data_IF_639248442280
#
_entry.id   IF_639248442280
#
_cell.length_a   1.000
_cell.length_b   1.000
_cell.length_c   1.000
_cell.angle_alpha   90.00
_cell.angle_beta   90.00
_cell.angle_gamma   90.00
#
_symmetry.space_group_name_H-M   'P 1'
#
loop_
_entity.id
_entity.type
_entity.pdbx_description
1 polymer ?
#
# COMPACT_ATOMS: atom_id res chain seq x y z
N UNK A 1 10.50 3.83 40.80
CA UNK A 1 9.61 3.86 39.74
C UNK A 1 9.49 2.53 39.11
N UNK A 2 7.97 2.29 38.96
CA UNK A 2 7.99 1.18 38.64
C UNK A 2 8.22 0.36 37.37
N UNK A 3 8.58 0.04 37.06
CA UNK A 3 8.80 -0.73 35.53
C UNK A 3 7.64 -0.96 34.51
N UNK A 4 6.39 -1.64 35.36
CA UNK A 4 5.65 -1.42 34.59
C UNK A 4 5.01 -0.48 33.73
N UNK A 5 4.56 0.47 35.14
CA UNK A 5 4.38 1.92 34.21
C UNK A 5 5.07 2.73 32.53
N UNK A 6 6.17 2.32 32.69
CA UNK A 6 7.09 2.70 31.78
C UNK A 6 6.97 1.78 30.32
N UNK A 7 6.39 0.81 30.29
CA UNK A 7 5.56 -0.03 29.47
C UNK A 7 4.48 0.20 29.26
N UNK A 8 3.70 0.24 29.55
CA UNK A 8 2.17 0.50 29.41
C UNK A 8 2.55 2.30 28.74
N UNK A 9 3.02 3.52 29.05
CA UNK A 9 3.06 4.37 28.28
C UNK A 9 4.21 4.21 26.70
N UNK A 10 4.54 3.30 26.88
CA UNK A 10 5.38 3.30 25.82
C UNK A 10 4.70 2.43 24.90
N UNK A 11 3.41 1.31 25.48
CA UNK A 11 2.74 0.94 24.22
C UNK A 11 1.70 1.60 23.79
N UNK A 12 1.13 2.19 24.56
CA UNK A 12 0.24 3.41 23.88
C UNK A 12 0.74 4.48 23.33
N UNK A 13 1.88 4.83 22.76
CA UNK A 13 2.38 6.01 22.28
C UNK A 13 2.50 5.16 21.38
N UNK A 14 2.61 3.67 20.88
CA UNK A 14 3.06 2.49 20.03
C UNK A 14 1.44 2.49 19.24
N UNK A 15 0.49 2.46 19.77
CA UNK A 15 -0.40 2.54 19.34
C UNK A 15 -1.20 3.75 18.73
N UNK A 16 -0.87 4.69 18.97
CA UNK A 16 -0.85 5.91 18.75
C UNK A 16 -0.37 6.18 17.91
N UNK A 17 0.73 6.00 17.50
CA UNK A 17 1.89 6.08 16.24
C UNK A 17 1.01 5.56 14.90
N UNK A 18 0.42 4.12 15.34
CA UNK A 18 0.09 3.66 14.52
C UNK A 18 -1.59 3.60 13.97
N UNK A 19 -2.51 4.24 14.31
CA UNK A 19 -2.97 4.72 14.27
C UNK A 19 -3.10 5.98 13.48
N UNK A 20 -2.37 6.81 13.96
CA UNK A 20 -1.95 8.01 12.90
C UNK A 20 -1.54 7.44 11.28
N UNK A 21 -0.58 6.42 11.58
CA UNK A 21 -0.17 5.82 10.16
C UNK A 21 -1.60 5.14 9.53
N UNK A 22 -2.33 5.05 9.64
CA UNK A 22 -3.65 4.10 9.96
C UNK A 22 -4.38 5.38 8.93
N UNK A 23 -4.89 6.27 9.67
CA UNK A 23 -5.59 7.32 9.29
C UNK A 23 -4.85 8.33 7.70
N UNK A 24 -3.29 8.00 7.99
CA UNK A 24 -2.80 8.92 7.03
C UNK A 24 -3.04 7.74 5.49
N UNK A 25 -2.69 6.03 5.60
CA UNK A 25 -3.33 5.47 4.81
C UNK A 25 -4.53 5.40 4.13
N UNK A 26 -5.51 5.53 4.99
CA UNK A 26 -6.78 6.28 4.73
C UNK A 26 -6.99 7.08 4.18
N UNK A 27 -6.28 8.08 4.14
CA UNK A 27 -6.58 9.25 3.88
C UNK A 27 -5.66 9.08 2.15
N UNK A 28 -4.19 8.75 2.25
CA UNK A 28 -3.54 8.73 0.81
C UNK A 28 -4.86 7.59 -0.23
N UNK A 29 -5.51 6.56 0.32
CA UNK A 29 -6.45 5.89 0.00
C UNK A 29 -7.76 6.65 -0.96
N UNK A 30 -8.30 7.34 -0.07
CA UNK A 30 -9.45 8.52 -0.29
C UNK A 30 -8.91 9.29 -1.64
N UNK A 31 -7.92 9.83 -1.95
CA UNK A 31 -7.11 10.57 -2.68
C UNK A 31 -7.01 10.04 -4.08
N UNK A 32 -6.39 8.81 -3.70
CA UNK A 32 -5.83 8.05 -5.57
C UNK A 32 -6.87 8.39 -6.31
N UNK A 33 -7.96 7.21 -5.78
CA UNK A 33 -9.40 7.25 -6.91
C UNK A 33 -9.83 9.08 -7.50
N UNK A 34 -9.82 9.87 -6.58
CA UNK A 34 -9.85 11.34 -7.12
C UNK A 34 -8.70 12.06 -7.65
N UNK A 35 -7.97 11.73 -7.85
CA UNK A 35 -7.06 11.63 -8.99
C UNK A 35 -6.71 11.74 -10.37
N UNK A 36 -7.82 10.30 -10.43
CA UNK A 36 -8.01 9.93 -11.37
C UNK A 36 -8.92 10.92 -12.64
N UNK A 37 -10.14 11.64 -11.85
CA UNK A 37 -10.35 12.83 -12.81
C UNK A 37 -9.82 13.96 -12.51
N UNK A 38 -8.74 14.45 -11.93
CA UNK A 38 -7.58 15.29 -12.19
C UNK A 38 -6.76 14.86 -13.06
N UNK A 39 -6.23 13.86 -13.29
CA UNK A 39 -5.33 13.83 -14.00
C UNK A 39 -6.26 13.65 -15.90
N UNK A 40 -7.27 13.55 -15.55
CA UNK A 40 -7.94 13.45 -16.61
C UNK A 40 -8.04 14.22 -17.65
N UNK A 41 -7.53 15.72 -16.93
CA UNK A 41 -8.04 17.28 -17.31
C UNK A 41 -6.92 17.76 -18.03
N UNK A 42 -5.39 16.63 -17.62
CA UNK A 42 -4.39 17.32 -18.41
C UNK A 42 -3.66 16.08 -19.07
N UNK A 43 -3.38 16.74 -20.35
CA UNK A 43 -2.78 16.08 -21.25
C UNK A 43 -1.40 15.27 -21.36
N UNK A 44 -1.85 14.40 -20.39
CA UNK A 44 -0.72 13.29 -20.04
C UNK A 44 -0.20 12.25 -21.13
N UNK A 45 1.64 11.73 -21.32
CA UNK A 45 1.36 10.63 -22.50
C UNK A 45 0.68 9.33 -21.58
N UNK A 46 -0.02 8.77 -23.03
CA UNK A 46 -0.93 7.55 -23.07
C UNK A 46 0.05 6.84 -22.61
N UNK A 47 0.13 5.70 -21.46
CA UNK A 47 0.08 4.86 -20.88
C UNK A 47 0.49 4.74 -19.22
N UNK A 48 1.86 4.11 -18.63
CA UNK A 48 1.89 4.08 -17.16
C UNK A 48 2.05 5.21 -16.69
N UNK A 49 2.56 6.45 -16.87
CA UNK A 49 2.69 8.11 -16.18
C UNK A 49 1.35 8.44 -15.59
N UNK A 50 0.36 8.17 -15.99
CA UNK A 50 -1.30 8.74 -15.31
C UNK A 50 -1.20 7.72 -13.90
N UNK A 51 -0.66 6.44 -14.35
CA UNK A 51 -1.21 5.22 -13.38
C UNK A 51 -0.26 5.62 -12.52
N UNK A 52 0.99 5.62 -12.53
CA UNK A 52 2.10 6.05 -11.88
C UNK A 52 2.20 7.61 -10.74
N UNK A 53 1.42 8.22 -11.32
CA UNK A 53 0.85 9.97 -10.69
C UNK A 53 -0.43 9.05 -9.47
N UNK A 54 -1.13 8.51 -10.01
CA UNK A 54 -2.08 8.19 -9.43
C UNK A 54 -1.39 7.91 -7.74
N UNK A 55 -0.40 6.73 -8.13
CA UNK A 55 0.36 6.17 -6.46
C UNK A 55 0.90 7.25 -5.76
N UNK A 56 1.19 8.60 -6.06
CA UNK A 56 2.01 9.71 -5.50
C UNK A 56 1.14 9.72 -3.78
N UNK A 57 0.20 10.07 -3.52
CA UNK A 57 -0.25 9.92 -2.33
C UNK A 57 0.31 8.67 -1.47
N UNK A 58 -0.07 7.61 -1.72
CA UNK A 58 0.75 6.37 -1.20
C UNK A 58 2.15 6.44 -1.04
N UNK A 59 3.41 6.85 -2.20
CA UNK A 59 4.35 6.40 -2.45
C UNK A 59 4.94 7.65 -1.00
N UNK A 60 4.48 8.82 -0.95
CA UNK A 60 4.72 10.10 -0.21
C UNK A 60 4.83 9.64 0.97
N UNK A 61 3.87 8.41 1.78
CA UNK A 61 3.59 8.11 2.61
C UNK A 61 4.54 6.87 3.22
N UNK A 62 4.89 6.18 2.39
CA UNK A 62 5.97 5.53 2.35
C UNK A 62 7.19 5.77 2.43
N UNK A 63 7.62 7.13 1.71
CA UNK A 63 8.74 8.10 1.56
C UNK A 63 8.71 8.37 3.02
N UNK A 64 7.87 8.85 3.68
CA UNK A 64 7.38 9.56 4.82
C UNK A 64 8.29 8.54 6.23
N UNK A 65 7.36 7.06 5.91
CA UNK A 65 7.64 6.46 6.69
C UNK A 65 9.20 5.96 6.81
N UNK A 66 9.94 6.03 5.72
CA UNK A 66 11.18 6.00 5.55
C UNK A 66 11.65 6.09 5.91
N UNK A 67 11.85 7.88 6.08
CA UNK A 67 12.48 9.05 6.45
C UNK A 67 12.84 8.88 7.74
N UNK A 68 11.57 8.90 8.18
CA UNK A 68 11.14 8.97 9.97
C UNK A 68 11.91 8.04 10.60
N UNK A 69 12.25 6.82 9.96
CA UNK A 69 13.53 5.77 10.72
C UNK A 69 14.33 6.08 11.11
N UNK A 70 15.17 7.47 10.86
CA UNK A 70 16.59 7.35 10.60
C UNK A 70 17.56 7.06 9.48
N UNK A 71 16.71 7.39 8.21
CA UNK A 71 17.35 6.46 7.27
C UNK A 71 17.89 8.23 6.34
N UNK A 72 18.77 7.38 5.46
CA UNK A 72 19.13 7.86 4.10
C UNK A 72 18.26 8.81 3.55
N UNK A 73 17.81 10.21 2.94
CA UNK A 73 17.17 10.82 2.17
C UNK A 73 16.53 10.11 0.98
N UNK A 74 17.70 9.35 0.12
CA UNK A 74 17.70 8.59 -0.45
C UNK A 74 16.90 7.80 -0.92
N UNK A 75 17.19 6.53 -0.04
CA UNK A 75 16.82 5.53 0.43
C UNK A 75 15.20 5.66 0.73
N UNK A 76 14.89 7.18 1.35
CA UNK A 76 13.37 7.05 1.40
C UNK A 76 12.76 7.51 0.30
N UNK A 77 13.05 8.00 -0.75
CA UNK A 77 12.86 8.35 -2.10
C UNK A 77 12.88 6.79 -3.24
N UNK A 78 13.95 5.86 -2.99
CA UNK A 78 13.86 5.15 -3.65
C UNK A 78 12.74 4.20 -3.39
N UNK A 79 12.17 4.05 -1.83
CA UNK A 79 11.26 2.97 -1.34
C UNK A 79 9.26 3.77 -1.97
N UNK A 80 9.90 5.47 -2.27
CA UNK A 80 8.59 5.99 -2.83
C UNK A 80 8.76 5.60 -4.56
N UNK A 81 9.89 5.48 -5.29
CA UNK A 81 9.51 5.00 -6.45
C UNK A 81 9.41 3.64 -6.99
N UNK A 82 10.20 2.50 -5.78
CA UNK A 82 9.93 1.47 -5.52
C UNK A 82 7.69 1.20 -5.89
N UNK A 83 7.40 1.88 -4.67
CA UNK A 83 6.08 2.09 -4.45
C UNK A 83 5.46 2.56 -5.64
N UNK A 84 5.64 3.19 -6.32
CA UNK A 84 4.85 3.71 -7.84
C UNK A 84 5.61 2.61 -8.67
N UNK A 85 6.31 1.94 -9.16
CA UNK A 85 6.19 0.96 -9.73
C UNK A 85 5.80 -0.59 -9.63
N UNK A 86 5.31 -0.72 -8.24
CA UNK A 86 4.92 -1.90 -7.37
C UNK A 86 3.37 -1.55 -7.71
N UNK A 87 3.22 -0.56 -7.57
CA UNK A 87 1.74 -0.10 -8.39
C UNK A 87 1.29 0.00 -9.70
N UNK A 88 2.19 0.16 -10.61
CA UNK A 88 1.81 0.55 -12.11
C UNK A 88 1.91 -0.60 -12.34
N UNK A 89 2.64 -1.72 -11.68
CA UNK A 89 2.84 -3.30 -12.06
C UNK A 89 1.48 -3.50 -11.67
N UNK A 90 1.04 -3.97 -10.18
CA UNK A 90 -0.29 -4.27 -10.17
C UNK A 90 -1.44 -3.58 -10.73
N UNK A 91 -1.85 -2.39 -11.01
CA UNK A 91 -2.82 -2.01 -12.18
C UNK A 91 -2.80 -3.03 -13.90
N UNK A 92 -1.86 -3.17 -14.04
CA UNK A 92 -1.08 -3.89 -15.70
C UNK A 92 -1.60 -5.05 -15.43
N UNK A 93 -1.41 -5.84 -14.15
CA UNK A 93 -1.64 -7.29 -14.11
C UNK A 93 -3.02 -7.16 -14.05
N UNK A 94 -3.68 -6.66 -13.24
CA UNK A 94 -5.17 -6.77 -12.79
C UNK A 94 -5.57 -6.50 -14.44
N UNK A 95 -5.30 -5.40 -14.98
CA UNK A 95 -6.12 -5.57 -16.24
C UNK A 95 -5.73 -6.08 -17.06
N UNK A 96 -4.57 -7.22 -17.34
CA UNK A 96 -4.18 -8.08 -18.01
C UNK A 96 -4.48 -9.32 -17.65
N UNK A 97 -5.38 -9.99 -16.30
CA UNK A 97 -6.18 -11.17 -15.84
C UNK A 97 -7.83 -10.43 -16.00
N UNK A 98 -8.39 -9.40 -15.68
CA UNK A 98 -9.44 -9.07 -16.40
C UNK A 98 -9.49 -8.89 -17.77
N UNK A 99 -8.33 -8.95 -18.68
CA UNK A 99 -8.49 -8.80 -20.37
C UNK A 99 -9.27 -11.03 -20.62
N UNK A 100 -7.94 -11.69 -19.66
CA UNK A 100 -8.02 -12.82 -19.76
C UNK A 100 -8.82 -13.93 -19.38
N UNK A 101 -10.08 -12.88 -18.42
CA UNK A 101 -10.85 -13.86 -18.31
C UNK A 101 -12.29 -13.44 -18.67
N UNK A 102 -12.34 -12.19 -19.60
CA UNK A 102 -13.62 -12.01 -20.37
C UNK A 102 -14.76 -12.60 -20.29
N UNK A 103 -14.52 -14.36 -20.76
CA UNK A 103 -15.66 -15.03 -20.67
C UNK A 103 -16.00 -15.40 -19.16
N UNK A 104 -15.75 -14.96 -18.08
CA UNK A 104 -16.20 -15.29 -16.92
C UNK A 104 -17.41 -14.40 -16.27
N UNK A 105 -18.17 -14.63 -15.24
CA UNK A 105 -19.24 -13.22 -15.01
C UNK A 105 -18.06 -12.11 -14.12
N UNK A 106 -18.61 -11.02 -14.48
CA UNK A 106 -18.13 -9.79 -13.67
C UNK A 106 -18.08 -9.94 -12.34
N UNK A 107 -18.30 -10.42 -11.49
CA UNK A 107 -17.86 -10.17 -10.06
C UNK A 107 -16.67 -11.57 -10.04
N UNK A 108 -16.10 -12.40 -10.85
CA UNK A 108 -15.44 -13.44 -10.84
C UNK A 108 -14.38 -12.84 -11.43
N UNK A 109 -14.49 -12.25 -12.69
CA UNK A 109 -13.28 -11.37 -12.83
C UNK A 109 -12.81 -10.24 -12.72
N UNK A 110 -13.92 -9.37 -11.79
CA UNK A 110 -13.35 -8.31 -11.25
C UNK A 110 -12.42 -8.81 -9.62
N UNK A 111 -12.89 -10.01 -8.79
CA UNK A 111 -12.06 -10.35 -8.11
C UNK A 111 -10.61 -11.27 -8.28
N UNK A 112 -10.14 -11.90 -9.71
CA UNK A 112 -9.07 -12.22 -9.86
C UNK A 112 -8.41 -11.07 -10.28
N UNK A 113 -8.58 -10.03 -10.81
CA UNK A 113 -8.30 -8.93 -11.48
C UNK A 113 -7.80 -8.23 -10.07
N UNK A 114 -8.43 -7.99 -9.03
CA UNK A 114 -8.15 -7.22 -7.77
C UNK A 114 -6.95 -8.18 -6.91
N UNK A 115 -7.18 -9.83 -6.98
CA UNK A 115 -6.53 -10.77 -6.66
C UNK A 115 -4.80 -10.56 -6.75
N UNK A 116 -5.24 -10.39 -8.04
CA UNK A 116 -4.05 -10.49 -9.16
C UNK A 116 -2.82 -8.77 -9.33
N UNK A 117 -3.36 -8.25 -8.91
CA UNK A 117 -3.17 -6.44 -8.70
C UNK A 117 -2.46 -6.33 -7.30
N UNK A 118 -3.47 -6.94 -6.08
CA UNK A 118 -3.23 -6.63 -5.35
C UNK A 118 -1.86 -7.37 -4.77
N UNK A 119 -1.85 -9.07 -5.00
CA UNK A 119 -0.74 -9.86 -4.84
C UNK A 119 0.28 -9.33 -5.87
N UNK A 120 0.42 -8.84 -6.68
CA UNK A 120 1.46 -8.25 -7.74
C UNK A 120 2.52 -7.01 -6.98
N UNK A 121 1.14 -6.03 -6.70
CA UNK A 121 1.68 -5.25 -6.20
C UNK A 121 2.30 -4.91 -4.93
N UNK A 122 2.01 -5.67 -3.76
CA UNK A 122 2.66 -5.92 -2.16
C UNK A 122 3.65 -6.97 -2.33
N UNK A 123 3.39 -7.64 -3.15
CA UNK A 123 5.03 -8.23 -3.54
C UNK A 123 6.26 -7.42 -4.45
N UNK A 124 5.89 -6.88 -5.27
CA UNK A 124 6.82 -6.26 -5.59
C UNK A 124 7.35 -4.99 -4.47
N UNK A 125 6.47 -4.39 -3.86
CA UNK A 125 7.03 -3.52 -3.07
C UNK A 125 7.48 -4.29 -1.85
N UNK A 126 7.30 -5.13 -1.72
CA UNK A 126 8.11 -5.86 -0.55
C UNK A 126 9.65 -6.30 -0.54
N UNK A 127 9.53 -7.12 -2.00
CA UNK A 127 11.08 -7.65 -2.51
C UNK A 127 11.53 -6.00 -3.42
N UNK A 128 11.22 -5.06 -3.36
CA UNK A 128 11.93 -3.88 -3.63
C UNK A 128 12.45 -2.87 -2.84
N UNK A 129 11.21 -3.30 -1.58
CA UNK A 129 11.58 -2.22 0.33
C UNK A 129 13.06 -3.08 0.57
N UNK A 130 12.56 -4.67 0.45
CA UNK A 130 13.64 -5.14 1.40
C UNK A 130 15.17 -5.24 1.04
N UNK A 131 15.44 -5.00 -0.24
CA UNK A 131 17.03 -4.55 -0.01
C UNK A 131 17.42 -3.16 0.39
N UNK A 132 16.93 -2.60 0.55
CA UNK A 132 17.26 -1.08 0.99
C UNK A 132 17.95 -1.18 2.12
N UNK A 133 19.21 -0.11 2.54
CA UNK A 133 20.07 -0.12 3.73
C UNK A 133 19.21 0.51 4.88
N UNK A 134 19.55 -0.56 5.99
CA UNK A 134 18.84 0.06 7.53
C UNK A 134 17.16 -1.10 7.48
N UNK A 135 16.54 -1.06 6.52
CA UNK A 135 15.31 -2.38 6.50
C UNK A 135 15.86 -3.59 7.75
N UNK A 136 14.92 -3.10 8.57
CA UNK A 136 14.99 -4.56 9.38
C UNK A 136 14.22 -5.93 9.05
N UNK A 137 15.21 -7.04 8.60
CA UNK A 137 14.52 -8.63 7.66
C UNK A 137 13.71 -8.76 8.39
N UNK A 138 12.53 -8.77 9.75
CA UNK A 138 11.86 -9.27 10.49
C UNK A 138 11.26 -10.22 9.71
N UNK A 139 10.81 -11.21 9.21
CA UNK A 139 10.74 -11.86 8.51
C UNK A 139 8.72 -11.54 8.46
N UNK A 140 8.35 -12.11 9.64
CA UNK A 140 6.76 -12.19 9.41
C UNK A 140 6.14 -11.08 9.11
N UNK A 141 6.59 -9.69 9.11
CA UNK A 141 5.70 -8.57 8.79
C UNK A 141 6.04 -8.32 7.16
N UNK A 142 6.82 -8.67 6.65
CA UNK A 142 7.26 -9.07 5.43
C UNK A 142 6.41 -9.85 4.58
N UNK A 143 5.85 -11.01 4.98
CA UNK A 143 5.48 -12.41 4.37
C UNK A 143 3.56 -11.55 4.58
N UNK A 144 3.41 -10.99 6.26
CA UNK A 144 1.88 -10.95 6.19
C UNK A 144 1.79 -9.51 5.03
N UNK A 145 2.81 -8.47 4.82
CA UNK A 145 2.34 -7.68 3.64
C UNK A 145 1.81 -8.05 2.47
N UNK A 146 2.12 -9.09 1.39
CA UNK A 146 2.00 -9.68 0.35
C UNK A 146 0.20 -10.59 0.72
N UNK A 147 0.24 -10.95 1.53
CA UNK A 147 -1.37 -11.76 1.80
C UNK A 147 -1.99 -11.10 2.26
N UNK A 148 -1.48 -9.68 3.51
CA UNK A 148 -2.88 -8.69 3.27
C UNK A 148 -3.07 -8.56 1.93
N UNK A 149 -1.99 -7.69 1.56
CA UNK A 149 -2.22 -7.09 0.04
C UNK A 149 -3.16 -7.57 -0.92
N UNK A 150 -2.86 -9.01 -1.13
CA UNK A 150 -3.69 -10.36 -1.56
C UNK A 150 -5.14 -10.21 -1.71
N UNK A 151 -5.19 -10.53 -0.47
CA UNK A 151 -6.42 -10.77 0.30
C UNK A 151 -7.41 -9.28 0.03
N UNK A 152 -6.69 -8.49 0.30
CA UNK A 152 -7.65 -7.21 0.29
C UNK A 152 -8.10 -6.63 -1.25
N UNK A 153 -7.08 -6.96 -2.13
CA UNK A 153 -7.43 -6.75 -3.55
C UNK A 153 -8.44 -7.59 -4.03
N UNK A 154 -8.04 -8.68 -3.55
CA UNK A 154 -9.25 -9.56 -3.88
C UNK A 154 -10.84 -9.14 -3.24
N UNK A 155 -11.19 -8.23 -2.09
CA UNK A 155 -11.41 -7.70 -1.61
C UNK A 155 -12.54 -6.16 -2.28
N UNK A 156 -11.39 -5.58 -3.01
CA UNK A 156 -12.00 -4.49 -4.27
C UNK A 156 -13.13 -5.17 -4.71
N UNK A 157 -13.09 -6.73 -5.33
CA UNK A 157 -14.16 -6.97 -6.18
C UNK A 157 -15.28 -7.09 -5.67
N UNK A 158 -15.94 -7.04 -4.52
CA UNK A 158 -17.33 -7.06 -3.60
C UNK A 158 -17.38 -5.41 -3.55
N UNK A 159 -16.86 -4.49 -3.53
CA UNK A 159 -16.86 -2.51 -3.84
C UNK A 159 -17.83 -2.60 -4.82
N UNK A 160 -17.30 -3.52 -5.93
CA UNK A 160 -17.75 -3.27 -7.34
C UNK A 160 -19.08 -4.12 -7.51
N UNK A 161 -19.31 -5.45 -6.54
CA UNK A 161 -20.63 -6.24 -6.89
C UNK A 161 -21.69 -6.07 -6.09
N UNK A 162 -20.96 -4.61 -5.02
CA UNK A 162 -22.27 -3.89 -4.19
C UNK A 162 -22.88 -3.04 -4.78
N UNK A 163 -22.22 -2.20 -5.74
CA UNK A 163 -22.36 -0.57 -6.57
C UNK A 163 -21.54 -0.10 -5.84
N UNK A 164 -20.81 0.40 -5.18
CA UNK A 164 -19.93 1.23 -4.90
C UNK A 164 -18.66 1.92 -6.27
N UNK A 165 -19.16 2.07 -7.37
CA UNK A 165 -18.62 2.13 -8.40
C UNK A 165 -17.79 3.86 -8.25
N UNK A 166 -18.39 4.22 -7.24
CA UNK A 166 -17.45 6.11 -6.93
C UNK A 166 -16.36 6.11 -6.27
N UNK A 167 -16.86 5.01 -4.57
CA UNK A 167 -16.25 5.43 -3.46
C UNK A 167 -15.86 3.66 -2.68
N UNK A 168 -14.71 3.63 -3.78
CA UNK A 168 -14.12 1.53 -2.76
C UNK A 168 -14.09 1.94 -1.47
N UNK A 169 -14.71 1.36 -0.50
CA UNK A 169 -14.64 1.45 0.56
C UNK A 169 -13.29 0.53 1.13
N UNK A 170 -12.50 -0.47 0.37
CA UNK A 170 -11.78 -1.09 0.52
C UNK A 170 -10.52 -0.96 0.22
N UNK A 171 -10.56 0.08 -0.90
CA UNK A 171 -9.34 0.50 -0.87
C UNK A 171 -8.48 1.86 -0.10
N UNK A 172 -9.02 2.87 0.97
CA UNK A 172 -8.75 3.12 1.77
C UNK A 172 -7.89 2.54 3.01
N UNK A 173 -8.85 1.59 2.74
CA UNK A 173 -8.79 -0.10 4.10
C UNK A 173 -7.45 -0.44 4.12
N UNK A 174 -7.44 -0.58 2.58
CA UNK A 174 -6.11 -1.57 1.65
C UNK A 174 -4.86 -0.55 2.10
N UNK A 175 -4.89 0.57 1.77
CA UNK A 175 -3.80 2.12 2.21
C UNK A 175 -3.05 1.79 3.57
N UNK A 176 -4.48 1.81 4.14
CA UNK A 176 -4.26 2.10 5.09
C UNK A 176 -3.36 0.22 6.00
N UNK A 177 -3.72 -0.51 5.69
CA UNK A 177 -3.40 -1.83 6.41
C UNK A 177 -1.68 -2.44 5.74
N UNK A 178 -1.52 -1.83 4.50
CA UNK A 178 -0.09 -1.80 4.20
C UNK A 178 0.46 -0.77 4.76
N UNK A 179 -0.08 0.81 4.84
CA UNK A 179 0.74 1.71 5.55
C UNK A 179 1.39 1.22 7.43
N UNK A 180 0.39 0.59 7.79
CA UNK A 180 0.41 0.03 9.34
C UNK A 180 1.41 -1.33 9.31
N UNK A 181 1.46 -2.14 8.37
CA UNK A 181 1.77 -3.25 8.17
C UNK A 181 3.80 -3.08 7.52
N UNK A 182 3.78 -2.12 6.86
CA UNK A 182 5.35 -1.20 6.99
C UNK A 182 5.92 -0.23 8.04
N UNK A 183 4.54 0.30 8.99
CA UNK A 183 5.42 1.24 10.00
C UNK A 183 5.58 -0.15 10.65
N UNK A 184 5.21 -0.85 11.20
CA UNK A 184 5.20 -2.24 11.57
C UNK A 184 6.56 -2.83 11.65
N UNK A 185 6.80 -2.89 10.19
CA UNK A 185 8.29 -4.09 9.75
C UNK A 185 9.43 -2.79 9.35
N UNK A 186 9.17 -1.63 9.67
CA UNK A 186 10.52 -0.69 9.55
C UNK A 186 10.89 0.06 11.23
N UNK A 187 10.19 -0.59 12.48
CA UNK A 187 10.46 -0.62 13.34
C UNK A 187 11.38 -1.04 13.58
N UNK A 188 12.40 -0.13 14.68
CA UNK A 188 13.67 -1.28 15.04
C UNK A 188 13.38 -1.73 16.61
N UNK A 189 13.47 -2.94 16.65
CA UNK A 189 13.60 -3.65 18.01
C UNK A 189 14.76 -2.76 18.14
N UNK A 190 15.72 -2.57 19.43
CA UNK A 190 16.56 -1.73 19.86
C UNK A 190 16.95 -3.13 19.74
N UNK A 191 18.77 -3.28 19.52
CA UNK A 191 19.57 -4.39 19.90
C UNK A 191 19.66 -4.36 20.95
N UNK A 192 19.19 -5.53 21.64
CA UNK A 192 19.90 -6.40 23.29
C UNK A 192 21.37 -6.26 23.26
#
# INVERSE_FOLDING_TARGET
MDPTETGYHATLRRLFDLFKVMCAGLATGLITPWLQPLLDRVDLPPGGVGVALMALPFALLVQWLVWRTGRRWWTATLAALVTMLAFVAAVNVAILVDALTFDSGRNIRNALAGLAGGGTGSLLLVLGLLPLPGVPVERLAWIVTPLIGTLAGGLLAVDFAVGFEFFSFLYPVWQAAVAVSLATGLHRRKPG
#
